data_IF_281260977928
#
_entry.id   IF_281260977928
#
_cell.length_a   1.000
_cell.length_b   1.000
_cell.length_c   1.000
_cell.angle_alpha   90.00
_cell.angle_beta   90.00
_cell.angle_gamma   90.00
#
_symmetry.space_group_name_H-M   'P 1'
#
loop_
_entity.id
_entity.type
_entity.pdbx_description
1 polymer ?
#
# COMPACT_ATOMS: atom_id res chain seq x y z
N UNK A 1 -48.04 12.58 20.97
CA UNK A 1 -47.44 10.54 20.91
C UNK A 1 -47.41 10.31 19.40
N UNK A 2 -48.58 10.14 18.40
CA UNK A 2 -47.62 10.47 17.03
C UNK A 2 -46.94 10.84 16.72
N UNK A 3 -46.40 11.86 16.75
CA UNK A 3 -45.07 13.39 16.75
C UNK A 3 -43.60 12.58 17.16
N UNK A 4 -43.99 11.76 18.70
CA UNK A 4 -42.66 11.57 18.94
C UNK A 4 -42.29 10.52 18.16
N UNK A 5 -42.87 9.39 17.64
CA UNK A 5 -42.15 8.76 16.81
C UNK A 5 -41.88 8.55 15.22
N UNK A 6 -42.22 9.28 15.24
CA UNK A 6 -41.40 10.32 13.89
C UNK A 6 -40.34 10.96 14.06
N UNK A 7 -39.68 11.38 15.00
CA UNK A 7 -38.35 11.54 15.70
C UNK A 7 -37.35 10.75 15.84
N UNK A 8 -37.79 9.44 16.90
CA UNK A 8 -37.27 8.15 16.70
C UNK A 8 -36.35 7.48 15.99
N UNK A 9 -37.40 7.79 14.81
CA UNK A 9 -37.00 6.46 13.33
C UNK A 9 -35.70 7.80 13.05
N UNK A 10 -35.87 8.62 12.81
CA UNK A 10 -34.94 9.70 11.71
C UNK A 10 -32.98 9.77 12.53
N UNK A 11 -33.23 9.12 13.78
CA UNK A 11 -32.08 9.24 14.29
C UNK A 11 -31.31 7.81 14.10
N UNK A 12 -31.22 6.75 13.42
CA UNK A 12 -30.36 5.68 13.32
C UNK A 12 -29.84 5.97 11.80
N UNK A 13 -29.25 6.82 11.50
CA UNK A 13 -29.01 6.88 10.18
C UNK A 13 -27.26 7.51 10.57
N UNK A 14 -27.00 7.62 11.51
CA UNK A 14 -25.33 7.73 11.72
C UNK A 14 -24.55 6.74 11.27
N UNK A 15 -24.08 6.09 9.80
CA UNK A 15 -23.13 5.15 9.91
C UNK A 15 -21.99 5.44 10.50
N UNK A 16 -21.01 4.37 11.09
CA UNK A 16 -19.60 5.47 10.89
C UNK A 16 -19.12 5.10 9.46
N UNK A 17 -18.50 6.54 8.78
CA UNK A 17 -17.77 6.09 7.71
C UNK A 17 -16.52 5.99 8.31
N UNK A 18 -15.76 4.66 8.83
CA UNK A 18 -14.59 3.85 8.72
C UNK A 18 -13.67 4.35 7.05
N UNK A 19 -13.08 5.44 7.74
CA UNK A 19 -11.92 5.68 6.29
C UNK A 19 -10.80 4.53 6.35
N UNK A 20 -10.91 3.56 5.87
CA UNK A 20 -9.66 2.45 6.07
C UNK A 20 -8.75 3.43 5.49
N UNK A 21 -7.30 3.26 6.20
CA UNK A 21 -6.28 3.67 6.04
C UNK A 21 -6.09 3.01 4.50
N UNK A 22 -6.35 3.38 3.46
CA UNK A 22 -5.82 3.33 2.08
C UNK A 22 -4.36 2.86 2.71
N UNK A 23 -3.39 1.74 2.23
CA UNK A 23 -2.39 1.41 2.83
C UNK A 23 -1.61 2.48 1.36
N UNK A 24 -0.91 3.35 1.99
CA UNK A 24 -0.27 3.99 1.03
C UNK A 24 0.14 3.05 -0.43
N UNK A 25 0.25 3.62 -1.59
CA UNK A 25 0.05 3.15 -2.72
C UNK A 25 2.09 2.64 -2.51
N UNK A 26 2.29 1.74 -1.96
CA UNK A 26 3.54 1.02 -1.92
C UNK A 26 3.04 0.19 -3.39
N UNK A 27 4.31 0.58 -4.31
CA UNK A 27 4.20 -0.87 -5.41
C UNK A 27 4.10 -2.06 -4.82
N UNK A 28 3.26 -2.66 -4.84
CA UNK A 28 3.17 -4.29 -4.21
C UNK A 28 3.85 -4.72 -5.46
N UNK A 29 4.91 -5.95 -5.62
CA UNK A 29 5.28 -6.65 -5.69
C UNK A 29 4.51 -7.81 -6.11
N UNK A 30 3.51 -7.22 -6.26
CA UNK A 30 2.33 -8.59 -6.78
C UNK A 30 1.98 -9.37 -7.87
N UNK A 31 2.33 -10.63 -8.68
CA UNK A 31 2.38 -11.11 -9.94
C UNK A 31 3.37 -11.90 -9.80
N UNK A 32 3.80 -12.08 -11.33
CA UNK A 32 4.95 -12.85 -11.91
C UNK A 32 6.27 -12.17 -11.87
N UNK A 33 7.04 -12.55 -11.02
CA UNK A 33 8.19 -11.89 -11.03
C UNK A 33 9.11 -11.20 -12.11
N UNK A 34 9.74 -10.37 -12.68
CA UNK A 34 10.20 -10.08 -13.82
C UNK A 34 11.27 -10.62 -13.77
N UNK A 35 12.04 -11.69 -14.49
CA UNK A 35 13.44 -12.10 -14.90
C UNK A 35 14.45 -11.45 -15.30
N UNK A 36 14.25 -10.44 -16.27
CA UNK A 36 14.74 -9.36 -16.96
C UNK A 36 14.67 -8.48 -16.85
N UNK A 37 15.63 -7.13 -16.00
CA UNK A 37 15.03 -5.98 -15.94
C UNK A 37 16.40 -5.54 -16.86
N UNK A 38 15.65 -3.76 -17.30
CA UNK A 38 16.85 -2.80 -18.23
C UNK A 38 18.05 -1.94 -17.18
N UNK A 39 18.94 -1.51 -17.64
CA UNK A 39 20.18 -0.84 -17.45
C UNK A 39 19.51 0.06 -16.53
N UNK A 40 18.23 0.28 -16.44
CA UNK A 40 17.48 1.52 -15.44
C UNK A 40 18.14 2.14 -14.06
N UNK A 41 18.32 3.13 -13.64
CA UNK A 41 18.84 3.71 -12.52
C UNK A 41 17.73 4.69 -12.23
N UNK A 42 16.72 4.31 -11.09
CA UNK A 42 15.98 5.16 -10.39
C UNK A 42 15.45 4.48 -9.49
N UNK A 43 16.19 4.40 -7.87
CA UNK A 43 16.02 3.78 -6.82
C UNK A 43 14.99 3.97 -6.38
N UNK A 44 14.94 2.58 -5.39
CA UNK A 44 13.52 2.35 -4.92
C UNK A 44 13.80 2.32 -3.30
N UNK A 45 12.80 2.29 -2.61
CA UNK A 45 13.48 1.37 -1.01
C UNK A 45 12.26 0.80 -0.92
N UNK A 46 12.81 -0.93 -1.10
CA UNK A 46 12.17 -2.08 -1.10
C UNK A 46 11.31 -2.60 0.42
N UNK A 47 10.66 -3.17 0.36
CA UNK A 47 9.68 -3.71 2.08
C UNK A 47 10.22 -5.37 1.95
N UNK A 48 11.15 -5.36 2.58
CA UNK A 48 11.37 -7.15 2.69
C UNK A 48 10.44 -8.16 3.55
N UNK A 49 10.00 -8.98 3.34
CA UNK A 49 9.18 -10.15 3.59
C UNK A 49 9.34 -10.46 4.87
N UNK A 50 10.71 -10.78 5.33
CA UNK A 50 11.72 -11.03 6.48
C UNK A 50 11.23 -9.28 7.67
N UNK A 51 10.73 -8.58 7.04
CA UNK A 51 11.32 -7.02 7.86
C UNK A 51 12.25 -6.60 7.21
N UNK A 52 12.51 -5.02 7.25
CA UNK A 52 13.50 -4.47 7.47
C UNK A 52 13.24 -3.59 5.99
N UNK A 53 14.11 -2.97 4.95
CA UNK A 53 14.13 -1.90 4.29
C UNK A 53 15.25 -2.11 3.36
N UNK A 54 15.36 -1.64 2.03
CA UNK A 54 16.37 -2.17 1.55
C UNK A 54 16.40 -1.06 -0.11
N UNK A 55 17.31 -0.82 -0.41
CA UNK A 55 17.53 0.04 -1.48
C UNK A 55 17.56 -1.06 -2.98
N UNK A 56 16.79 -0.65 -3.82
CA UNK A 56 16.88 -1.04 -4.95
C UNK A 56 17.27 -0.11 -6.44
N UNK A 57 18.24 -0.84 -7.61
CA UNK A 57 19.04 0.28 -8.51
C UNK A 57 17.26 0.62 -9.41
N UNK A 58 16.34 -0.21 -9.66
CA UNK A 58 14.66 0.24 -10.20
C UNK A 58 13.46 -0.40 -9.32
N UNK A 59 12.71 -0.07 -10.02
CA UNK A 59 11.19 -0.41 -9.52
C UNK A 59 10.84 -2.01 -9.82
N UNK A 60 11.70 -2.18 -11.46
CA UNK A 60 11.99 -3.56 -11.30
C UNK A 60 13.00 -4.93 -10.84
N UNK A 61 14.40 -4.16 -10.87
CA UNK A 61 15.07 -5.05 -9.62
C UNK A 61 14.95 -4.90 -8.36
N UNK A 62 13.67 -4.55 -7.90
CA UNK A 62 13.32 -4.45 -6.26
C UNK A 62 12.01 -5.81 -6.58
N UNK A 63 11.27 -5.76 -7.51
CA UNK A 63 10.51 -7.06 -7.92
C UNK A 63 10.77 -7.99 -8.51
N UNK A 64 11.78 -7.89 -9.30
CA UNK A 64 12.55 -9.20 -9.70
C UNK A 64 12.85 -10.23 -8.35
N UNK A 65 13.11 -9.55 -7.00
CA UNK A 65 13.87 -10.57 -5.86
C UNK A 65 12.42 -10.75 -5.38
N UNK A 66 12.14 -11.77 -5.19
CA UNK A 66 11.23 -13.03 -4.32
C UNK A 66 11.23 -12.40 -2.79
N UNK A 67 11.94 -12.13 -1.89
CA UNK A 67 11.87 -11.25 -0.70
C UNK A 67 11.78 -9.90 -0.81
N UNK A 68 11.26 -9.01 -1.70
CA UNK A 68 10.85 -8.38 -1.83
C UNK A 68 8.64 -8.02 -1.96
N UNK A 69 8.29 -7.12 -0.81
CA UNK A 69 7.11 -7.48 -0.76
C UNK A 69 5.93 -6.44 -1.80
N UNK A 70 6.91 -4.86 -1.36
CA UNK A 70 6.50 -3.95 -2.29
C UNK A 70 7.57 -2.68 -2.23
N UNK A 71 7.65 -1.77 -2.82
CA UNK A 71 8.68 -0.87 -2.83
C UNK A 71 7.89 0.85 -2.44
N UNK A 72 8.50 1.62 -2.48
CA UNK A 72 8.40 2.99 -2.43
C UNK A 72 9.25 3.93 -3.44
N UNK A 73 9.19 5.01 -3.85
CA UNK A 73 10.36 5.66 -4.73
C UNK A 73 11.29 6.05 -3.83
N UNK A 74 12.63 6.35 -4.75
CA UNK A 74 13.72 6.69 -3.97
C UNK A 74 14.37 6.30 -2.80
N UNK A 75 15.67 6.24 -2.78
CA UNK A 75 16.41 5.42 -1.62
C UNK A 75 15.66 5.06 0.00
N UNK A 76 16.03 4.27 0.55
CA UNK A 76 16.33 4.11 1.92
C UNK A 76 16.45 5.24 2.82
N UNK A 77 15.86 5.69 4.00
CA UNK A 77 16.25 6.96 4.74
C UNK A 77 17.34 5.87 5.13
N UNK A 78 19.01 6.46 5.65
CA UNK A 78 19.85 6.35 6.45
C UNK A 78 19.12 6.07 7.83
#
# INVERSE_FOLDING_TARGET
MRTALGILLLLSLAGCQSSQPTPSQANQCSGERPQVCTMEYNPVCADLAAGGQKTYASPCNACADDAVTGYELGECPE
#
